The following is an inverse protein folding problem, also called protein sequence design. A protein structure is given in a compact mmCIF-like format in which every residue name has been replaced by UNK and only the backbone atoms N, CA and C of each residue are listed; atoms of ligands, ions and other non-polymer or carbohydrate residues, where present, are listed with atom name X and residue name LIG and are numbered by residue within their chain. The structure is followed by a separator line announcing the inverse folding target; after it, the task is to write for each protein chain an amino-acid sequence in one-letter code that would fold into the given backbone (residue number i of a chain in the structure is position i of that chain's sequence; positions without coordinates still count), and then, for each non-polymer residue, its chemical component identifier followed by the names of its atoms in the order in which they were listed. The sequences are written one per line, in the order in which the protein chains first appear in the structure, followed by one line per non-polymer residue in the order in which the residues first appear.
data_IF_261139297842
#
_entry.id   IF_261139297842
#
_cell.length_a   1.000
_cell.length_b   1.000
_cell.length_c   1.000
_cell.angle_alpha   90.00
_cell.angle_beta   90.00
_cell.angle_gamma   90.00
#
_symmetry.space_group_name_H-M   'P 1'
#
loop_
_entity.id
_entity.type
_entity.pdbx_description
1 polymer ?
#
# COMPACT_ATOMS: atom_id res chain seq x y z
N UNK A 1 -10.36 -11.92 -26.17
CA UNK A 1 -11.35 -12.42 -25.05
C UNK A 1 -12.13 -13.50 -25.35
N UNK A 2 -12.30 -13.52 -26.37
CA UNK A 2 -13.09 -15.00 -27.54
C UNK A 2 -12.64 -16.34 -26.32
N UNK A 3 -11.51 -16.60 -26.35
CA UNK A 3 -10.46 -17.70 -25.72
C UNK A 3 -10.59 -17.67 -24.32
N UNK A 4 -10.82 -16.36 -23.82
CA UNK A 4 -11.13 -16.16 -22.71
C UNK A 4 -12.40 -16.73 -21.66
N UNK A 5 -13.04 -16.51 -22.70
CA UNK A 5 -15.41 -16.71 -22.14
C UNK A 5 -15.53 -17.97 -22.71
N UNK A 6 -14.30 -18.85 -23.31
CA UNK A 6 -15.15 -20.36 -23.62
C UNK A 6 -14.42 -20.79 -22.47
N UNK A 7 -12.88 -20.43 -21.77
CA UNK A 7 -12.38 -21.01 -20.37
C UNK A 7 -13.78 -20.69 -19.40
N UNK A 8 -13.79 -19.94 -19.47
CA UNK A 8 -14.95 -19.02 -18.34
C UNK A 8 -15.94 -19.91 -18.39
N UNK A 9 -16.90 -20.50 -19.10
CA UNK A 9 -17.93 -21.31 -19.98
C UNK A 9 -17.75 -22.81 -18.99
N UNK A 10 -16.62 -23.15 -19.24
CA UNK A 10 -16.46 -24.84 -18.34
C UNK A 10 -16.98 -25.02 -16.97
N UNK A 11 -17.53 -25.55 -17.15
CA UNK A 11 -18.49 -26.29 -15.77
C UNK A 11 -17.26 -26.40 -14.16
N UNK A 12 -16.10 -26.45 -13.74
CA UNK A 12 -15.41 -26.45 -13.03
C UNK A 12 -15.18 -24.78 -13.01
N UNK A 13 -15.07 -24.32 -13.94
CA UNK A 13 -14.72 -22.57 -13.45
C UNK A 13 -15.99 -21.94 -13.21
N UNK A 14 -17.03 -22.39 -13.18
CA UNK A 14 -18.15 -21.84 -12.80
C UNK A 14 -18.39 -22.24 -11.50
N UNK A 15 -17.14 -21.29 -10.47
CA UNK A 15 -17.38 -21.33 -8.73
C UNK A 15 -17.09 -20.44 -8.09
N UNK A 16 -18.71 -20.04 -7.68
CA UNK A 16 -18.69 -18.88 -6.61
C UNK A 16 -17.94 -18.87 -5.77
N UNK A 17 -16.37 -18.46 -5.70
CA UNK A 17 -15.67 -17.31 -4.88
C UNK A 17 -15.13 -18.76 -3.54
N UNK A 18 -15.09 -19.90 -4.07
CA UNK A 18 -14.05 -20.68 -2.63
C UNK A 18 -13.20 -20.01 -2.97
N UNK A 19 -12.21 -19.92 -1.48
CA UNK A 19 -11.02 -19.51 -0.76
C UNK A 19 -10.36 -20.42 -1.87
N UNK A 20 -9.06 -19.60 -1.90
CA UNK A 20 -8.06 -20.27 -2.91
C UNK A 20 -7.50 -21.09 -2.58
N UNK A 21 -7.38 -21.70 -1.16
CA UNK A 21 -7.48 -23.16 -0.24
C UNK A 21 -8.28 -23.98 -0.36
N UNK A 22 -9.23 -23.81 -1.04
CA UNK A 22 -10.34 -25.04 -1.34
C UNK A 22 -11.02 -24.91 -2.78
N UNK A 23 -9.80 -24.88 -3.76
CA UNK A 23 -10.00 -24.81 -4.97
C UNK A 23 -9.36 -26.35 -5.24
N UNK A 24 -10.46 -27.01 -6.44
CA UNK A 24 -10.22 -28.08 -7.31
C UNK A 24 -8.77 -28.01 -7.91
N UNK A 25 -8.40 -29.27 -8.07
CA UNK A 25 -6.96 -29.40 -8.64
C UNK A 25 -7.04 -28.92 -9.92
N UNK A 26 -8.08 -28.64 -10.66
CA UNK A 26 -8.45 -28.41 -11.68
C UNK A 26 -8.14 -27.36 -12.06
N UNK A 27 -8.56 -26.31 -11.08
CA UNK A 27 -7.84 -24.47 -10.61
C UNK A 27 -7.28 -24.44 -10.81
N UNK A 28 -6.37 -25.40 -9.89
CA UNK A 28 -5.01 -25.13 -9.74
C UNK A 28 -3.89 -25.06 -11.10
N UNK A 29 -4.56 -26.13 -12.06
CA UNK A 29 -3.98 -26.43 -12.90
C UNK A 29 -3.83 -24.87 -14.25
N UNK A 30 -4.80 -24.82 -14.15
CA UNK A 30 -5.25 -23.14 -14.82
C UNK A 30 -4.41 -22.35 -14.32
N UNK A 31 -4.43 -22.20 -12.91
CA UNK A 31 -3.77 -21.39 -12.38
C UNK A 31 -2.36 -20.79 -12.42
N UNK A 32 -1.68 -22.39 -12.55
CA UNK A 32 0.00 -22.50 -12.84
C UNK A 32 0.45 -21.98 -14.19
N UNK A 33 -0.76 -22.89 -15.03
CA UNK A 33 -0.61 -22.49 -16.48
C UNK A 33 -0.17 -21.33 -17.26
N UNK A 34 -1.67 -20.70 -16.41
CA UNK A 34 -1.25 -18.74 -16.29
C UNK A 34 -0.48 -17.96 -15.66
N UNK A 35 0.01 -18.52 -14.89
CA UNK A 35 1.45 -18.18 -14.26
C UNK A 35 2.42 -18.08 -15.00
N UNK A 36 2.68 -19.38 -15.88
CA UNK A 36 3.99 -19.91 -16.23
C UNK A 36 3.92 -19.10 -17.66
N UNK A 37 2.42 -18.88 -18.47
CA UNK A 37 2.51 -17.69 -19.64
C UNK A 37 2.67 -16.58 -18.98
N UNK A 38 2.49 -16.31 -18.34
CA UNK A 38 2.85 -14.67 -17.62
C UNK A 38 4.17 -14.31 -17.23
N UNK A 39 4.97 -15.52 -16.95
CA UNK A 39 6.75 -15.47 -16.96
C UNK A 39 7.07 -15.75 -18.15
N UNK A 40 6.65 -16.55 -18.59
CA UNK A 40 7.17 -16.33 -20.44
C UNK A 40 7.18 -15.34 -20.85
N UNK A 41 5.87 -14.64 -21.27
CA UNK A 41 5.65 -13.19 -21.63
C UNK A 41 6.72 -11.85 -20.81
N UNK A 42 6.51 -11.71 -19.82
CA UNK A 42 7.70 -11.37 -18.62
C UNK A 42 9.09 -11.71 -19.13
N UNK A 43 9.53 -12.53 -19.07
CA UNK A 43 10.73 -13.15 -19.77
C UNK A 43 11.08 -12.73 -21.40
N UNK A 44 10.09 -12.43 -22.45
CA UNK A 44 10.22 -11.96 -23.63
C UNK A 44 10.19 -10.43 -23.59
N UNK A 45 9.36 -10.25 -21.95
CA UNK A 45 9.67 -8.49 -22.01
C UNK A 45 10.74 -7.72 -22.07
N UNK A 46 11.09 -8.90 -21.22
CA UNK A 46 12.80 -8.43 -20.44
C UNK A 46 13.84 -8.39 -22.15
N UNK A 47 13.28 -9.10 -22.98
CA UNK A 47 14.05 -9.37 -23.90
C UNK A 47 13.94 -8.21 -25.14
N UNK A 48 12.88 -7.73 -25.38
CA UNK A 48 12.75 -7.15 -25.97
C UNK A 48 13.07 -5.59 -25.30
N UNK A 49 13.47 -5.52 -24.37
CA UNK A 49 13.53 -4.47 -23.83
C UNK A 49 15.71 -4.40 -23.84
N UNK A 50 16.01 -5.48 -23.71
CA UNK A 50 17.00 -5.67 -24.09
C UNK A 50 17.07 -4.76 -25.13
N UNK A 51 16.70 -5.77 -26.28
CA UNK A 51 16.83 -5.48 -27.97
C UNK A 51 16.69 -3.79 -28.47
N UNK A 52 15.80 -3.56 -27.78
CA UNK A 52 15.47 -1.74 -28.23
C UNK A 52 16.05 -1.10 -27.37
N UNK A 53 17.23 -1.31 -26.62
CA UNK A 53 18.08 -0.50 -25.94
C UNK A 53 19.16 -0.18 -26.79
N UNK A 54 19.37 1.12 -27.48
CA UNK A 54 20.10 1.42 -28.82
C UNK A 54 20.96 1.71 -28.26
N UNK A 55 22.50 1.43 -28.67
CA UNK A 55 23.68 1.53 -28.59
C UNK A 55 24.38 2.84 -28.45
N UNK A 56 24.37 4.34 -27.12
CA UNK A 56 24.17 5.32 -26.91
C UNK A 56 23.47 5.66 -25.90
N UNK A 57 22.56 5.11 -25.75
CA UNK A 57 21.40 5.91 -24.96
C UNK A 57 21.46 4.92 -23.55
N UNK A 58 21.89 5.19 -22.37
CA UNK A 58 21.59 4.91 -20.89
C UNK A 58 21.65 3.74 -20.48
N UNK A 59 22.33 2.80 -21.56
CA UNK A 59 22.06 1.20 -21.56
C UNK A 59 22.54 0.73 -21.85
N UNK A 60 23.76 1.09 -22.16
CA UNK A 60 25.12 -0.01 -22.68
C UNK A 60 25.46 -0.74 -21.22
N UNK A 61 24.84 -0.36 -20.13
CA UNK A 61 25.79 -1.11 -18.56
C UNK A 61 24.84 -1.80 -18.39
N UNK A 62 23.64 -2.68 -18.69
CA UNK A 62 22.83 -3.22 -18.25
C UNK A 62 21.74 -2.49 -17.35
N UNK A 63 22.41 -0.96 -17.10
CA UNK A 63 21.77 -0.25 -16.04
C UNK A 63 19.85 0.09 -16.68
N UNK A 64 20.08 -0.20 -17.74
CA UNK A 64 18.17 0.24 -17.65
C UNK A 64 17.60 -1.46 -17.45
N UNK A 65 17.77 -2.28 -17.71
CA UNK A 65 17.35 -3.06 -17.18
C UNK A 65 17.88 -3.89 -15.67
N UNK A 66 18.39 -3.22 -15.03
CA UNK A 66 18.28 -3.39 -13.93
C UNK A 66 17.24 -2.26 -13.04
N UNK A 67 17.37 -1.57 -13.79
CA UNK A 67 16.10 -0.20 -13.44
C UNK A 67 14.91 -1.01 -13.59
N UNK A 68 14.57 -1.71 -14.72
CA UNK A 68 13.41 -2.34 -14.67
C UNK A 68 12.99 -3.33 -14.01
N UNK A 69 13.61 -4.04 -13.61
CA UNK A 69 13.97 -5.30 -12.34
C UNK A 69 13.32 -4.51 -11.28
N UNK A 70 14.47 -3.62 -11.14
CA UNK A 70 13.89 -2.88 -9.94
C UNK A 70 12.69 -2.15 -9.35
N UNK A 71 12.49 -1.88 -10.61
CA UNK A 71 11.07 -1.17 -10.75
C UNK A 71 9.43 -1.96 -10.43
N UNK A 72 9.82 -3.30 -11.07
CA UNK A 72 9.20 -4.76 -10.74
C UNK A 72 8.90 -4.55 -9.39
N UNK A 73 10.02 -4.85 -8.45
CA UNK A 73 9.90 -5.50 -7.34
C UNK A 73 9.98 -4.35 -6.27
N UNK A 74 10.54 -3.05 -6.29
CA UNK A 74 10.28 -2.33 -5.77
C UNK A 74 8.85 -1.39 -5.70
N UNK A 75 7.87 -0.94 -7.07
CA UNK A 75 7.22 -0.68 -7.02
C UNK A 75 6.20 -1.09 -5.75
N UNK A 76 6.01 -2.86 -6.36
CA UNK A 76 5.20 -3.17 -5.56
C UNK A 76 5.08 -2.89 -3.79
N UNK A 77 6.18 -3.28 -3.37
CA UNK A 77 6.28 -3.47 -2.27
C UNK A 77 6.40 -2.11 -1.81
N UNK A 78 6.57 -0.80 -2.36
CA UNK A 78 6.19 0.33 -1.47
C UNK A 78 4.33 0.64 -1.38
N UNK A 79 3.97 0.20 -2.76
CA UNK A 79 2.61 0.00 -2.72
C UNK A 79 1.75 -0.46 -1.40
N UNK A 80 2.39 -1.97 -1.30
CA UNK A 80 1.88 -2.66 0.03
C UNK A 80 2.31 -1.81 1.60
N UNK A 81 3.52 -1.50 1.46
CA UNK A 81 3.66 -0.87 2.55
C UNK A 81 3.02 0.60 2.80
N UNK A 82 2.77 1.21 1.69
CA UNK A 82 2.16 2.60 1.80
C UNK A 82 0.50 2.35 1.94
N UNK A 83 -0.20 1.03 1.40
CA UNK A 83 -1.42 0.41 1.35
C UNK A 83 -1.60 -0.27 3.37
N UNK A 84 -0.63 -0.64 3.88
CA UNK A 84 -0.75 -1.46 5.19
C UNK A 84 -0.40 0.07 6.09
N UNK A 85 0.06 1.02 5.93
CA UNK A 85 0.19 1.77 6.64
C UNK A 85 -1.04 2.67 6.48
N UNK A 86 -1.62 3.10 5.74
CA UNK A 86 -2.60 3.69 5.15
C UNK A 86 -4.19 2.99 5.77
N UNK A 87 -4.27 1.60 5.62
CA UNK A 87 -5.11 0.81 6.77
C UNK A 87 -4.70 0.86 8.07
N UNK A 88 -3.39 1.06 8.52
CA UNK A 88 -3.50 0.85 9.42
C UNK A 88 -3.77 2.30 10.10
N UNK A 89 -3.64 3.43 9.83
CA UNK A 89 -3.58 4.60 10.30
C UNK A 89 -4.87 5.23 10.41
N UNK A 90 -5.56 4.62 9.33
CA UNK A 90 -7.46 4.53 9.54
C UNK A 90 -7.79 4.07 10.74
N UNK A 91 -7.45 2.62 10.40
CA UNK A 91 -7.88 2.10 11.84
C UNK A 91 -7.71 2.41 13.20
N UNK A 92 -6.25 2.61 13.13
CA UNK A 92 -5.47 2.67 14.97
C UNK A 92 -5.42 3.92 14.94
N UNK A 93 -5.25 4.61 14.41
CA UNK A 93 -4.77 6.28 14.29
C UNK A 93 -2.94 6.57 14.47
N UNK A 94 -2.06 5.07 14.36
CA UNK A 94 -0.85 4.95 15.11
C UNK A 94 0.04 6.35 15.01
N UNK A 95 0.05 6.55 13.52
CA UNK A 95 0.71 7.83 13.15
C UNK A 95 0.25 9.14 14.27
N UNK A 96 -1.03 9.24 13.83
CA UNK A 96 -1.50 11.00 14.89
C UNK A 96 -1.22 10.54 15.94
N UNK A 97 -1.47 9.49 16.93
CA UNK A 97 -1.24 8.80 18.02
C UNK A 97 0.11 9.61 18.47
N UNK A 98 0.71 9.10 17.88
CA UNK A 98 2.76 9.46 18.22
C UNK A 98 2.80 10.58 17.67
N UNK A 99 2.31 11.36 16.78
CA UNK A 99 2.42 12.34 16.68
C UNK A 99 1.83 13.75 17.20
N UNK A 100 0.90 13.14 18.07
CA UNK A 100 -0.31 14.33 18.88
C UNK A 100 1.00 14.08 20.75
N UNK A 101 1.24 12.78 20.40
CA UNK A 101 2.40 12.38 22.15
C UNK A 101 3.66 12.96 22.26
N UNK A 102 4.43 12.74 20.64
CA UNK A 102 5.26 14.05 20.44
C UNK A 102 5.47 15.50 20.62
N UNK A 103 4.06 15.92 19.56
CA UNK A 103 3.76 17.25 20.19
C UNK A 103 3.59 18.13 21.59
N UNK A 104 2.88 17.37 22.16
CA UNK A 104 3.14 17.37 23.48
C UNK A 104 3.81 17.25 24.56
N UNK A 105 5.25 16.40 24.41
CA UNK A 105 5.94 16.57 24.99
C UNK A 105 6.69 18.12 24.88
N UNK A 106 6.99 18.62 23.19
CA UNK A 106 7.40 20.09 23.02
C UNK A 106 6.41 20.74 23.66
N UNK A 107 5.28 20.83 23.62
CA UNK A 107 4.21 21.97 24.41
C UNK A 107 4.72 22.05 26.07
N UNK A 108 4.77 20.58 26.15
CA UNK A 108 5.09 20.81 27.93
C UNK A 108 6.60 21.53 28.06
N UNK A 109 7.68 21.06 27.39
CA UNK A 109 8.69 22.05 27.49
C UNK A 109 8.73 23.37 27.47
N UNK A 110 8.25 23.87 26.09
CA UNK A 110 8.01 25.41 26.23
C UNK A 110 7.25 25.87 27.35
N UNK A 111 6.22 25.55 27.69
CA UNK A 111 5.56 25.87 29.22
C UNK A 111 6.11 26.26 30.62
N UNK A 112 7.02 24.81 30.73
CA UNK A 112 7.96 24.56 31.61
C UNK A 112 9.48 25.80 31.33
N UNK A 113 9.71 26.31 30.31
CA UNK A 113 10.67 27.07 30.12
C UNK A 113 10.11 28.64 30.92
N UNK A 114 8.68 29.00 29.73
CA UNK A 114 8.38 30.00 29.94
C UNK A 114 7.93 30.58 31.90
N UNK A 115 7.43 28.98 32.41
CA UNK A 115 7.17 29.32 34.08
C UNK A 115 8.18 29.98 34.85
N UNK A 116 9.47 28.60 34.38
CA UNK A 116 10.79 29.50 34.94
C UNK A 116 11.24 30.61 34.72
N UNK A 117 11.09 31.09 33.48
CA UNK A 117 11.33 32.43 33.32
C UNK A 117 10.55 33.57 33.80
N UNK A 118 9.20 33.24 34.11
CA UNK A 118 8.32 34.09 34.60
C UNK A 118 8.26 34.23 36.42
N UNK A 119 9.03 32.94 36.94
CA UNK A 119 9.48 32.99 38.45
C UNK A 119 10.70 33.62 38.64
N UNK A 120 11.66 33.89 38.01
CA UNK A 120 13.21 34.99 38.41
C UNK A 120 12.99 36.12 38.57
N UNK A 121 11.25 36.95 38.28
CA UNK A 121 11.09 37.89 38.29
C UNK A 121 10.07 38.47 39.29
N UNK A 122 9.54 37.48 40.25
CA UNK A 122 8.58 38.10 41.64
C UNK A 122 8.44 37.33 42.75
N UNK A 123 9.75 37.29 43.65
CA UNK A 123 9.93 36.76 44.82
C UNK A 123 8.90 37.73 45.62
N UNK A 124 7.65 37.52 45.45
CA UNK A 124 6.60 37.60 46.85
C UNK A 124 5.42 37.49 46.13
N UNK A 125 4.70 37.10 47.44
CA UNK A 125 3.60 36.44 47.72
C UNK A 125 2.62 35.25 47.18
N UNK A 126 3.17 34.69 48.51
CA UNK A 126 3.15 32.91 48.55
C UNK A 126 2.18 33.05 49.62
N UNK A 127 0.91 32.94 48.87
CA UNK A 127 -0.36 32.45 50.41
C UNK A 127 -1.63 32.00 49.43
N UNK A 128 -1.64 32.21 48.69
CA UNK A 128 -3.22 31.97 47.90
C UNK A 128 -3.17 30.99 46.64
N UNK A 129 -2.45 30.19 46.41
CA UNK A 129 -2.30 29.66 45.08
C UNK A 129 -2.55 28.31 45.26
N UNK A 130 -2.74 27.42 46.80
CA UNK A 130 -3.03 26.13 47.11
C UNK A 130 -4.43 26.30 46.55
N UNK A 131 -5.78 26.48 46.82
CA UNK A 131 -6.81 26.92 46.39
C UNK A 131 -7.56 26.70 45.22
N UNK A 132 -6.50 27.46 44.09
CA UNK A 132 -6.77 26.86 42.42
C UNK A 132 -6.38 25.93 41.98
N UNK A 133 -4.91 25.34 42.60
CA UNK A 133 -4.17 24.15 42.23
C UNK A 133 -5.18 22.95 42.32
N UNK A 134 -6.31 22.72 43.31
CA UNK A 134 -7.05 21.92 43.50
C UNK A 134 -8.29 21.39 42.69
N UNK A 135 -8.53 22.96 41.89
CA UNK A 135 -9.88 22.78 40.92
C UNK A 135 -9.47 22.69 40.03
N UNK A 136 -8.41 22.69 39.17
CA UNK A 136 -7.69 22.29 38.38
C UNK A 136 -7.41 20.73 37.64
N UNK A 137 -7.49 20.40 39.08
CA UNK A 137 -6.96 18.90 39.29
C UNK A 137 -7.74 18.06 38.66
N UNK A 138 -9.32 18.28 39.20
CA UNK A 138 -10.82 17.46 38.84
C UNK A 138 -11.89 17.95 38.40
N UNK A 139 -11.34 18.91 37.25
CA UNK A 139 -11.68 19.14 35.34
C UNK A 139 -11.38 17.62 34.96
N UNK A 140 -12.26 16.48 34.65
CA UNK A 140 -12.02 15.88 34.11
C UNK A 140 -11.77 16.41 32.22
N UNK A 141 -10.11 17.08 31.98
CA UNK A 141 -10.18 16.43 30.92
C UNK A 141 -10.53 15.49 30.04
N UNK A 142 -11.57 15.31 29.48
CA UNK A 142 -11.99 14.21 28.56
C UNK A 142 -11.22 14.32 27.67
N UNK A 143 -9.77 13.52 27.79
CA UNK A 143 -8.85 13.68 27.06
C UNK A 143 -9.60 13.19 25.17
N UNK A 144 -9.32 14.14 24.55
CA UNK A 144 -9.90 14.29 23.42
C UNK A 144 -8.66 13.04 22.24
N UNK A 145 -9.13 11.83 22.86
CA UNK A 145 -8.07 10.76 22.62
C UNK A 145 -8.94 10.51 21.49
N UNK A 146 -8.38 10.39 19.99
CA UNK A 146 -8.82 11.00 18.48
C UNK A 146 -9.53 9.12 18.24
N UNK A 147 -11.02 9.60 18.58
CA UNK A 147 -11.61 7.63 18.35
C UNK A 147 -12.21 7.52 17.18
N UNK A 148 -11.31 6.06 16.93
CA UNK A 148 -11.33 5.53 15.48
C UNK A 148 -12.74 5.64 14.19
N UNK A 149 -12.79 6.22 13.41
CA UNK A 149 -13.41 6.15 12.20
C UNK A 149 -14.23 5.29 12.79
N UNK A 150 -16.26 5.26 12.79
CA UNK A 150 -16.65 4.44 12.79
C UNK A 150 -16.86 3.21 11.64
N UNK A 151 -16.43 3.71 10.61
CA UNK A 151 -16.14 2.47 9.55
C UNK A 151 -14.58 2.18 9.16
N UNK A 152 -14.32 1.02 9.60
CA UNK A 152 -13.49 0.33 9.00
C UNK A 152 -13.02 -0.02 7.47
N UNK A 153 -11.88 0.99 6.83
CA UNK A 153 -11.76 0.69 5.92
C UNK A 153 -10.62 -0.31 5.29
N UNK A 154 -10.91 -0.81 4.08
CA UNK A 154 -10.06 -2.41 3.26
C UNK A 154 -9.64 -1.58 2.27
N UNK A 155 -8.31 -1.68 2.49
CA UNK A 155 -8.01 -1.41 0.64
C UNK A 155 -7.94 -2.71 -0.40
N UNK A 156 -8.09 -2.58 -1.25
CA UNK A 156 -7.81 -3.44 -2.17
C UNK A 156 -6.66 -3.07 -2.91
N UNK A 157 -5.71 -3.97 -2.50
CA UNK A 157 -4.23 -4.04 -2.94
C UNK A 157 -4.34 -4.11 -4.43
N UNK A 158 -5.52 -5.23 -4.94
CA UNK A 158 -5.30 -5.91 -6.16
C UNK A 158 -5.45 -4.72 -7.40
N UNK A 159 -6.02 -3.47 -7.02
CA UNK A 159 -6.20 -2.75 -8.18
C UNK A 159 -5.01 -1.68 -8.66
N UNK A 160 -4.39 -1.77 -8.31
CA UNK A 160 -2.83 -1.08 -8.48
C UNK A 160 -2.36 -1.97 -9.03
N UNK A 161 -2.31 -3.33 -8.93
CA UNK A 161 -1.53 -4.56 -9.26
C UNK A 161 -1.98 -4.58 -10.40
N UNK A 162 -3.01 -4.40 -10.60
CA UNK A 162 -3.61 -5.06 -12.27
C UNK A 162 -2.96 -3.80 -13.09
N UNK A 163 -3.18 -2.57 -12.43
CA UNK A 163 -2.93 -1.44 -13.31
C UNK A 163 -1.80 -1.72 -13.80
N UNK A 164 -0.33 -2.05 -12.78
CA UNK A 164 1.00 -1.69 -13.07
C UNK A 164 1.47 -3.19 -13.77
N UNK A 165 0.54 -4.38 -14.13
CA UNK A 165 0.66 -5.16 -14.58
C UNK A 165 0.08 -4.83 -16.22
N UNK A 166 -0.77 -4.44 -16.46
CA UNK A 166 -1.41 -4.13 -17.85
C UNK A 166 -0.15 -2.95 -18.00
N UNK A 167 0.56 -1.75 -17.43
CA UNK A 167 1.15 -1.00 -17.85
C UNK A 167 2.60 -1.47 -18.43
N UNK A 168 2.79 -2.68 -17.50
CA UNK A 168 4.05 -3.45 -18.09
C UNK A 168 4.24 -4.04 -19.67
N UNK A 169 3.06 -4.62 -19.87
CA UNK A 169 2.75 -5.44 -20.91
C UNK A 169 2.53 -4.68 -21.96
N UNK A 170 1.65 -3.33 -21.86
CA UNK A 170 1.59 -2.41 -22.62
C UNK A 170 2.36 -1.75 -23.47
N UNK A 171 3.47 -1.73 -22.51
CA UNK A 171 4.93 -0.96 -22.63
C UNK A 171 5.21 -0.81 -24.28
N UNK A 172 5.30 -2.12 -24.85
CA UNK A 172 5.66 -2.48 -26.09
C UNK A 172 4.38 -2.46 -27.00
N UNK A 173 4.53 -1.60 -28.67
CA UNK A 173 2.88 -2.10 -29.33
C UNK A 173 3.78 -3.39 -30.28
N UNK A 174 3.48 -4.40 -29.81
CA UNK A 174 3.40 -5.82 -29.98
C UNK A 174 2.28 -6.75 -29.93
N UNK A 175 2.08 -7.29 -31.09
CA UNK A 175 0.70 -8.22 -30.29
C UNK A 175 0.68 -9.40 -29.41
N UNK A 176 2.53 -10.02 -29.02
CA UNK A 176 2.47 -10.62 -27.83
C UNK A 176 2.01 -9.97 -26.34
N UNK A 177 2.71 -8.39 -25.98
CA UNK A 177 2.22 -7.43 -25.81
C UNK A 177 0.69 -6.97 -24.71
N UNK A 178 -0.31 -7.25 -26.91
CA UNK A 178 -1.35 -7.04 -26.57
C UNK A 178 -2.40 -8.54 -25.34
N UNK A 179 -1.71 -9.23 -25.86
CA UNK A 179 -2.22 -10.74 -25.48
C UNK A 179 -1.83 -10.71 -23.95
N UNK A 180 -0.58 -10.26 -23.94
CA UNK A 180 -0.44 -10.33 -22.68
C UNK A 180 -1.24 -10.19 -21.66
N UNK A 181 -1.29 -8.94 -21.62
CA UNK A 181 -2.37 -7.52 -21.06
C UNK A 181 -3.84 -8.05 -21.08
N UNK A 182 -4.84 -8.68 -22.42
CA UNK A 182 -5.46 -9.36 -22.01
C UNK A 182 -5.80 -10.33 -20.79
N UNK A 183 -4.73 -11.68 -20.96
CA UNK A 183 -4.94 -12.62 -20.21
C UNK A 183 -4.39 -12.51 -18.73
N UNK A 184 -3.89 -11.38 -18.72
CA UNK A 184 -3.55 -10.48 -17.10
C UNK A 184 -5.22 -9.84 -17.14
N UNK A 185 -5.69 -9.33 -17.59
CA UNK A 185 -6.97 -8.78 -16.81
C UNK A 185 -7.75 -10.01 -16.94
N UNK A 186 -7.90 -10.50 -17.61
CA UNK A 186 -9.12 -11.89 -17.78
C UNK A 186 -8.89 -12.45 -16.29
N UNK A 187 -7.44 -12.38 -16.16
CA UNK A 187 -7.37 -13.66 -15.11
C UNK A 187 -8.08 -12.81 -13.56
N UNK A 188 -7.78 -11.42 -13.36
CA UNK A 188 -8.01 -10.69 -12.69
C UNK A 188 -9.04 -10.40 -11.93
N UNK A 189 -9.80 -10.09 -13.55
CA UNK A 189 -11.03 -10.20 -13.03
C UNK A 189 -12.07 -11.26 -12.47
N UNK A 190 -11.72 -12.31 -12.62
CA UNK A 190 -11.73 -13.79 -12.46
C UNK A 190 -11.70 -14.53 -11.16
N UNK A 191 -10.30 -14.05 -11.02
CA UNK A 191 -10.07 -14.99 -9.67
C UNK A 191 -8.97 -14.11 -8.99
N UNK A 192 -8.88 -12.64 -8.41
CA UNK A 192 -8.75 -12.15 -7.89
C UNK A 192 -9.54 -11.05 -6.68
N UNK A 193 -10.79 -11.01 -7.02
CA UNK A 193 -12.15 -10.20 -6.50
C UNK A 193 -12.26 -11.33 -4.98
N UNK A 194 -11.22 -11.77 -4.22
CA UNK A 194 -12.21 -12.55 -2.98
C UNK A 194 -11.92 -11.51 -1.93
#
# INVERSE_FOLDING_TARGET
MYAFGRIAELSFAKQSLPTWRNWPIQMWIIFITAILIILAFAGYHIYLGVLFTEPGQLGHDGTFVAWYICCFFIIPVILILLGTLAVREQNERFISKKWYKFTSIFKKKKKADAEAQSNNGNAENTENTEQVANQVANGEETKDEPQPYSKRVSVHIHHWQIFYVLAFFTRFDDPVSRVAGGIVLGIYTQGMIA
#
